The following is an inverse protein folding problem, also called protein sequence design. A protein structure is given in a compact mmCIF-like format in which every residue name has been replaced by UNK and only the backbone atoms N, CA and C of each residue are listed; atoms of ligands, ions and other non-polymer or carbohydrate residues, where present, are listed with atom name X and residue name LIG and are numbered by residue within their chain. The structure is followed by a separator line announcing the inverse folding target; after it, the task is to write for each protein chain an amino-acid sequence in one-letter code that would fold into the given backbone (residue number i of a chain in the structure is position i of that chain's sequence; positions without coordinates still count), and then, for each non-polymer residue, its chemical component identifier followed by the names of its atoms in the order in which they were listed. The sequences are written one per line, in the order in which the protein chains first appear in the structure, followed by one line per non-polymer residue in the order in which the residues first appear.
data_IF_850088066038
#
_entry.id   IF_850088066038
#
_cell.length_a   1.000
_cell.length_b   1.000
_cell.length_c   1.000
_cell.angle_alpha   90.00
_cell.angle_beta   90.00
_cell.angle_gamma   90.00
#
_symmetry.space_group_name_H-M   'P 1'
#
loop_
_entity.id
_entity.type
_entity.pdbx_description
1 polymer ?
#
# COMPACT_ATOMS: atom_id res chain seq x y z
N UNK A 1 1.62 35.73 1.88
CA UNK A 1 2.98 34.85 0.71
C UNK A 1 4.39 35.01 1.56
N UNK A 2 4.51 34.49 2.61
CA UNK A 2 5.92 33.93 2.47
C UNK A 2 6.35 32.87 2.11
N UNK A 3 7.68 32.56 1.02
CA UNK A 3 8.27 31.11 0.90
C UNK A 3 9.14 30.39 1.88
N UNK A 4 7.88 29.03 2.29
CA UNK A 4 9.23 28.61 3.17
C UNK A 4 10.28 28.27 2.44
N UNK A 5 11.52 28.73 3.11
CA UNK A 5 12.79 28.30 1.91
C UNK A 5 13.09 26.44 1.86
N UNK A 6 14.14 26.42 1.00
CA UNK A 6 14.28 25.11 0.09
C UNK A 6 14.59 23.98 1.12
N UNK A 7 14.69 24.39 2.41
CA UNK A 7 15.24 23.53 3.59
C UNK A 7 13.80 22.48 4.41
N UNK A 8 12.89 22.86 3.73
CA UNK A 8 11.38 21.76 5.03
C UNK A 8 11.37 21.04 4.44
N UNK A 9 11.01 19.96 5.56
CA UNK A 9 10.82 18.43 4.92
C UNK A 9 9.88 18.27 4.22
N UNK A 10 9.89 17.15 3.57
CA UNK A 10 8.64 17.17 2.60
C UNK A 10 7.46 16.64 3.76
N UNK A 11 8.12 16.09 4.41
CA UNK A 11 6.46 15.76 5.57
C UNK A 11 5.72 16.81 5.99
N UNK A 12 6.40 18.02 6.31
CA UNK A 12 5.93 19.59 6.70
C UNK A 12 5.60 20.27 5.37
N UNK A 13 6.07 19.77 4.11
CA UNK A 13 5.25 20.46 3.17
C UNK A 13 3.77 20.07 2.40
N UNK A 14 3.69 18.69 3.14
CA UNK A 14 2.34 17.74 2.75
C UNK A 14 1.64 18.23 4.22
N UNK A 15 1.74 18.32 5.35
CA UNK A 15 1.10 18.81 5.91
C UNK A 15 0.48 20.07 6.13
N UNK A 16 1.06 21.30 5.24
CA UNK A 16 0.41 22.53 4.57
C UNK A 16 -0.66 22.73 3.97
N UNK A 17 -1.09 21.07 3.16
CA UNK A 17 -2.29 21.24 2.12
C UNK A 17 -3.20 19.68 2.51
N UNK A 18 -2.39 18.54 3.64
CA UNK A 18 -3.79 17.84 3.76
C UNK A 18 -3.13 17.62 5.30
N UNK A 19 -4.14 17.04 6.19
CA UNK A 19 -3.83 16.13 7.26
C UNK A 19 -3.06 14.95 6.86
N UNK A 20 -2.50 14.21 7.69
CA UNK A 20 -1.96 12.82 7.16
C UNK A 20 -2.11 12.28 8.29
N UNK A 21 -2.70 11.18 7.97
CA UNK A 21 -2.78 10.00 8.96
C UNK A 21 -1.71 8.49 8.21
N UNK A 22 -0.96 8.12 9.50
CA UNK A 22 -0.42 6.81 9.01
C UNK A 22 -1.05 5.30 9.49
N UNK A 23 -0.93 4.38 8.88
CA UNK A 23 -0.79 3.35 9.14
C UNK A 23 -0.43 3.06 10.61
N UNK A 24 -1.20 2.10 11.32
CA UNK A 24 -0.38 1.56 12.96
C UNK A 24 0.66 0.29 12.31
N UNK A 25 1.35 0.32 13.19
CA UNK A 25 2.11 -0.84 13.34
C UNK A 25 1.32 -2.21 14.31
N UNK A 26 0.44 -1.72 15.00
CA UNK A 26 -0.58 -1.92 15.88
C UNK A 26 -1.70 -2.13 14.92
N UNK A 27 -2.23 -3.40 14.91
CA UNK A 27 -3.80 -3.51 14.06
C UNK A 27 -4.84 -3.57 14.87
N UNK A 28 -4.41 -3.57 16.31
CA UNK A 28 -5.34 -3.12 17.56
C UNK A 28 -5.73 -1.37 17.45
N UNK A 29 -5.07 -0.55 17.07
CA UNK A 29 -5.62 0.62 17.00
C UNK A 29 -5.81 1.06 15.50
N UNK A 30 -6.13 0.12 14.88
CA UNK A 30 -6.29 0.51 13.31
C UNK A 30 -7.50 1.09 12.76
N UNK A 31 -8.77 0.63 13.26
CA UNK A 31 -10.25 1.12 13.03
C UNK A 31 -10.20 2.28 13.95
N UNK A 32 -9.50 2.87 14.70
CA UNK A 32 -9.36 4.10 15.80
C UNK A 32 -8.71 5.00 14.31
N UNK A 33 -7.34 4.41 13.86
CA UNK A 33 -6.73 5.39 13.12
C UNK A 33 -7.68 5.67 11.61
N UNK A 34 -8.28 4.66 11.06
CA UNK A 34 -9.55 4.73 10.35
C UNK A 34 -10.57 5.84 10.69
N UNK A 35 -10.91 5.68 11.24
CA UNK A 35 -12.11 7.06 12.12
C UNK A 35 -11.08 8.25 11.98
N UNK A 36 -10.50 8.23 12.69
CA UNK A 36 -9.54 9.80 12.62
C UNK A 36 -9.04 10.24 11.03
N UNK A 37 -8.37 9.31 10.74
CA UNK A 37 -8.97 10.00 9.23
C UNK A 37 -9.95 10.30 8.52
N UNK A 38 -11.18 9.74 8.26
CA UNK A 38 -12.31 10.23 8.13
C UNK A 38 -12.70 11.34 8.81
N UNK A 39 -12.68 11.47 10.22
CA UNK A 39 -12.40 12.85 11.14
C UNK A 39 -11.87 14.06 10.59
N UNK A 40 -10.76 13.60 10.01
CA UNK A 40 -9.96 14.80 9.06
C UNK A 40 -10.18 14.99 8.06
N UNK A 41 -10.92 14.07 7.24
CA UNK A 41 -11.63 14.22 5.97
C UNK A 41 -12.68 15.19 5.64
N UNK A 42 -13.35 14.90 6.76
CA UNK A 42 -14.92 15.14 7.28
C UNK A 42 -14.66 17.00 7.34
N UNK A 43 -13.51 17.22 8.11
CA UNK A 43 -13.64 18.56 9.04
C UNK A 43 -13.61 19.81 7.50
N UNK A 44 -14.51 20.67 7.72
CA UNK A 44 -14.68 22.11 6.93
C UNK A 44 -13.34 22.99 6.89
N UNK A 45 -12.90 23.13 8.14
CA UNK A 45 -11.51 24.16 8.09
C UNK A 45 -10.56 23.49 6.89
N UNK A 46 -10.36 22.06 6.75
CA UNK A 46 -9.10 21.54 6.43
C UNK A 46 -9.59 21.41 4.83
N UNK A 47 -8.54 21.43 4.12
CA UNK A 47 -8.59 20.91 2.81
C UNK A 47 -8.79 19.65 2.08
N UNK A 48 -8.92 19.16 3.56
CA UNK A 48 -8.64 17.16 3.33
C UNK A 48 -7.63 16.60 4.27
N UNK A 49 -7.82 15.22 3.79
CA UNK A 49 -6.97 14.55 4.22
C UNK A 49 -6.03 13.67 3.21
N UNK A 50 -4.90 13.27 4.06
CA UNK A 50 -3.86 11.96 3.17
C UNK A 50 -3.81 10.95 4.20
N UNK A 51 -3.96 9.73 3.48
CA UNK A 51 -3.76 8.52 4.47
C UNK A 51 -2.73 7.54 3.93
N UNK A 52 -1.74 7.45 4.44
CA UNK A 52 -0.01 6.64 4.17
C UNK A 52 -0.27 5.46 4.61
N UNK A 53 -0.48 4.48 3.86
CA UNK A 53 -0.49 3.04 3.71
C UNK A 53 0.77 1.78 3.11
N UNK A 54 0.43 1.08 3.69
CA UNK A 54 1.90 -0.14 3.19
C UNK A 54 0.75 -1.31 2.59
N UNK A 55 1.04 -1.10 1.33
CA UNK A 55 0.60 -2.66 0.19
C UNK A 55 1.21 -3.77 0.85
N UNK A 56 0.25 -4.59 1.02
CA UNK A 56 -0.07 -5.84 1.78
C UNK A 56 0.13 -5.35 3.03
N UNK A 57 -0.18 -4.44 3.71
CA UNK A 57 -0.38 -4.02 5.50
C UNK A 57 -1.61 -4.29 5.83
N UNK A 58 -2.35 -4.12 6.93
CA UNK A 58 -3.61 -4.15 7.56
C UNK A 58 -4.34 -3.51 6.86
N UNK A 59 -4.20 -2.12 6.52
CA UNK A 59 -5.19 -1.47 5.82
C UNK A 59 -5.95 -1.59 4.37
N UNK A 60 -5.12 -2.82 4.07
CA UNK A 60 -5.39 -3.06 2.35
C UNK A 60 -6.71 -3.95 2.63
N UNK A 61 -7.68 -3.69 3.47
CA UNK A 61 -8.78 -4.71 3.77
C UNK A 61 -10.09 -3.73 4.72
N UNK A 62 -9.55 -2.41 5.17
CA UNK A 62 -10.35 -2.34 6.33
C UNK A 62 -10.70 -0.53 5.67
N UNK A 63 -10.22 0.12 4.88
CA UNK A 63 -10.31 1.84 4.11
C UNK A 63 -11.01 1.67 3.11
N UNK A 64 -12.02 2.04 3.53
CA UNK A 64 -12.89 1.80 1.42
C UNK A 64 -13.25 3.85 1.15
N UNK A 65 -12.81 3.44 -0.04
CA UNK A 65 -12.77 5.34 -0.97
C UNK A 65 -13.65 5.61 -1.57
N UNK A 66 -15.13 4.68 -1.49
CA UNK A 66 -16.55 5.26 -1.61
C UNK A 66 -16.56 6.61 -1.71
N UNK A 67 -17.51 6.97 -2.79
CA UNK A 67 -17.72 8.98 -2.67
C UNK A 67 -16.68 9.40 -2.68
N UNK A 68 -16.57 10.42 -1.36
CA UNK A 68 -15.84 11.95 -1.61
C UNK A 68 -14.50 10.95 -0.58
N UNK A 69 -14.41 9.80 -0.29
CA UNK A 69 -13.23 8.99 0.46
C UNK A 69 -11.98 8.80 0.19
N UNK A 70 -12.10 8.91 -1.22
CA UNK A 70 -10.78 8.71 -2.15
C UNK A 70 -10.59 9.22 -3.46
N UNK A 71 -9.96 10.36 -4.20
CA UNK A 71 -9.80 10.98 -5.26
C UNK A 71 -9.28 10.81 -6.15
N UNK A 72 -7.96 10.37 -5.14
CA UNK A 72 -6.81 9.62 -5.84
C UNK A 72 -5.92 8.92 -5.13
N UNK A 73 -5.40 7.77 -5.87
CA UNK A 73 -4.34 6.72 -4.86
C UNK A 73 -3.33 6.86 -5.47
N UNK A 74 -2.03 6.95 -5.07
CA UNK A 74 -0.62 6.97 -5.11
C UNK A 74 0.21 5.86 -4.80
N UNK A 75 0.71 5.02 -6.11
CA UNK A 75 1.43 3.83 -5.40
C UNK A 75 2.79 4.41 -5.67
N UNK A 76 3.78 4.59 -4.78
CA UNK A 76 5.21 4.53 -4.64
C UNK A 76 5.69 3.11 -5.02
N UNK A 77 6.30 3.21 -6.12
CA UNK A 77 7.46 1.82 -6.41
C UNK A 77 6.41 0.45 -6.79
N UNK A 78 7.11 -0.32 -7.14
CA UNK A 78 6.09 -2.12 -7.31
C UNK A 78 6.06 -2.30 -5.95
N UNK A 79 4.84 -2.96 -5.38
CA UNK A 79 4.55 -3.97 -4.51
C UNK A 79 5.19 -5.05 -4.87
N UNK A 80 5.87 -5.61 -4.69
CA UNK A 80 6.53 -7.24 -4.95
C UNK A 80 6.82 -7.62 -3.59
N UNK A 81 6.52 -8.89 -3.97
CA UNK A 81 7.03 -9.85 -2.04
C UNK A 81 8.20 -9.69 -2.11
N UNK A 82 8.26 -10.36 -0.79
CA UNK A 82 9.80 -9.91 -0.36
C UNK A 82 10.75 -11.09 -0.98
N UNK A 83 11.78 -10.76 -2.06
CA UNK A 83 12.42 -11.97 -2.51
C UNK A 83 13.29 -13.09 -1.53
N UNK A 84 13.43 -12.03 0.07
CA UNK A 84 14.09 -12.73 1.06
C UNK A 84 13.14 -14.08 1.65
N UNK A 85 12.13 -13.71 1.66
CA UNK A 85 11.22 -14.48 2.16
C UNK A 85 11.30 -16.00 1.80
N UNK A 86 11.42 -16.99 2.58
CA UNK A 86 11.17 -18.18 2.48
C UNK A 86 9.84 -18.74 1.91
N UNK A 87 9.26 -18.39 2.14
CA UNK A 87 8.18 -18.62 1.52
C UNK A 87 7.96 -18.37 -0.06
N UNK A 88 8.18 -17.01 -0.38
CA UNK A 88 8.23 -16.78 -1.47
C UNK A 88 9.37 -17.73 -2.50
N UNK A 89 10.61 -17.67 -2.06
CA UNK A 89 11.58 -18.83 -2.69
C UNK A 89 11.20 -20.47 -2.97
N UNK A 90 10.26 -20.65 -1.87
CA UNK A 90 9.72 -21.91 -1.66
C UNK A 90 8.72 -22.05 -2.75
N UNK A 91 7.63 -21.26 -3.03
CA UNK A 91 6.86 -21.47 -3.96
C UNK A 91 7.24 -20.88 -5.31
N UNK A 92 8.00 -20.21 -5.51
CA UNK A 92 9.01 -20.28 -6.85
C UNK A 92 9.24 -21.37 -7.35
N UNK A 93 9.94 -21.87 -6.67
CA UNK A 93 10.88 -23.51 -6.67
C UNK A 93 9.95 -24.43 -7.31
N UNK A 94 8.90 -24.37 -6.31
CA UNK A 94 8.14 -25.52 -6.29
C UNK A 94 7.09 -25.34 -8.12
N UNK A 95 6.81 -23.78 -8.23
CA UNK A 95 6.30 -24.04 -9.81
C UNK A 95 7.20 -24.20 -10.88
N UNK A 96 8.33 -23.52 -10.69
CA UNK A 96 9.25 -24.01 -11.25
C UNK A 96 9.60 -25.76 -11.63
N UNK A 97 9.51 -26.17 -10.80
CA UNK A 97 9.67 -27.83 -10.90
C UNK A 97 8.46 -28.16 -11.49
N UNK A 98 7.10 -28.07 -10.94
CA UNK A 98 5.66 -28.40 -11.95
C UNK A 98 5.93 -27.81 -13.31
N UNK A 99 6.10 -26.47 -13.63
CA UNK A 99 6.57 -26.26 -14.87
C UNK A 99 7.51 -27.15 -15.92
N UNK A 100 8.37 -28.03 -15.38
CA UNK A 100 8.98 -28.64 -15.88
C UNK A 100 8.77 -30.44 -16.41
N UNK A 101 7.94 -30.64 -15.43
CA UNK A 101 6.91 -31.81 -15.61
C UNK A 101 6.23 -32.67 -16.70
N UNK A 102 6.87 -33.55 -17.29
CA UNK A 102 6.12 -34.12 -18.18
C UNK A 102 4.80 -34.63 -18.03
N UNK A 103 3.91 -33.97 -18.89
CA UNK A 103 2.11 -34.62 -19.56
C UNK A 103 1.60 -33.44 -18.45
N UNK A 104 1.66 -31.82 -18.28
CA UNK A 104 1.06 -31.65 -17.61
C UNK A 104 0.52 -30.10 -18.11
N UNK A 105 -0.85 -29.79 -17.51
CA UNK A 105 -0.91 -28.62 -18.33
C UNK A 105 0.27 -27.43 -17.83
N UNK A 106 -0.14 -26.53 -18.82
CA UNK A 106 0.81 -25.30 -19.04
C UNK A 106 0.36 -24.39 -17.28
N UNK A 107 1.47 -24.65 -16.89
CA UNK A 107 1.51 -23.91 -15.17
C UNK A 107 2.34 -22.68 -15.49
N UNK A 108 2.43 -21.23 -14.77
CA UNK A 108 3.36 -20.34 -14.34
C UNK A 108 4.45 -20.63 -14.06
N UNK A 109 5.60 -20.54 -13.98
CA UNK A 109 7.33 -20.39 -13.70
C UNK A 109 7.02 -19.49 -12.07
N UNK A 110 7.94 -19.83 -11.63
CA UNK A 110 8.36 -19.01 -10.77
C UNK A 110 8.28 -17.54 -10.73
N UNK A 111 8.99 -16.95 -12.07
CA UNK A 111 9.42 -15.81 -12.06
C UNK A 111 7.77 -15.31 -12.59
N UNK A 112 7.04 -15.69 -13.08
CA UNK A 112 5.94 -14.97 -13.90
C UNK A 112 4.92 -15.11 -12.85
N UNK A 113 4.84 -16.30 -11.90
CA UNK A 113 4.07 -15.86 -10.65
C UNK A 113 4.55 -14.42 -9.46
N UNK A 114 5.77 -14.59 -9.31
CA UNK A 114 6.30 -13.70 -8.44
C UNK A 114 5.79 -12.09 -9.73
N UNK A 115 6.13 -11.93 -10.78
CA UNK A 115 5.25 -10.92 -11.33
C UNK A 115 4.33 -10.37 -11.27
N UNK A 116 3.49 -11.73 -11.26
CA UNK A 116 1.56 -11.52 -10.78
C UNK A 116 1.70 -10.99 -9.73
N UNK A 117 2.58 -11.47 -8.94
CA UNK A 117 2.09 -10.80 -7.28
C UNK A 117 2.56 -9.45 -7.13
N UNK A 118 3.19 -8.75 -8.30
CA UNK A 118 3.34 -7.21 -7.94
C UNK A 118 1.80 -6.74 -8.44
N UNK A 119 0.85 -7.30 -8.90
CA UNK A 119 0.01 -6.82 -9.48
C UNK A 119 -0.82 -6.58 -8.95
N UNK A 120 -1.09 -7.74 -7.98
CA UNK A 120 -1.90 -8.18 -7.26
C UNK A 120 -1.51 -7.67 -5.53
N UNK A 121 -1.02 -6.83 -5.46
CA UNK A 121 -0.91 -6.93 -4.30
C UNK A 121 -2.27 -4.93 -3.76
#
# INVERSE_FOLDING_TARGET
KRGLGDNTAIWDRITLYKKPVAEPRDGNILNDTIEDFYKKLRDPDEKGAVFFAVCRGKVSEGLDFANDNGRAVVVTGIPFPNMADQRVKLKQKYLDLNARAPNKVKTLTGNEWYKQQASRA
#
